data_IF_722308795655
#
_entry.id   IF_722308795655
#
_cell.length_a   1.000
_cell.length_b   1.000
_cell.length_c   1.000
_cell.angle_alpha   90.00
_cell.angle_beta   90.00
_cell.angle_gamma   90.00
#
_symmetry.space_group_name_H-M   'P 1'
#
loop_
_entity.id
_entity.type
_entity.pdbx_description
1 polymer ?
#
# COMPACT_ATOMS: atom_id res chain seq x y z
N UNK A 1 14.69 2.77 42.00
CA UNK A 1 13.89 2.74 40.67
C UNK A 1 14.32 1.29 40.67
N UNK A 2 13.17 0.60 41.30
CA UNK A 2 13.39 -0.86 41.32
C UNK A 2 13.56 -1.33 39.58
N UNK A 3 14.49 -2.66 39.47
CA UNK A 3 14.62 -3.19 38.29
C UNK A 3 13.68 -3.63 37.92
N UNK A 4 12.86 -3.14 36.80
CA UNK A 4 11.39 -4.06 36.77
C UNK A 4 11.70 -5.13 35.96
N UNK A 5 11.27 -6.06 36.27
CA UNK A 5 11.80 -7.41 35.60
C UNK A 5 10.67 -7.64 34.01
N UNK A 6 11.92 -7.75 33.12
CA UNK A 6 11.38 -7.97 31.61
C UNK A 6 11.01 -9.32 31.33
N UNK A 7 11.32 -10.17 32.32
CA UNK A 7 10.77 -11.53 32.40
C UNK A 7 8.93 -11.88 32.43
N UNK A 8 7.94 -10.72 32.35
CA UNK A 8 6.83 -11.38 32.67
C UNK A 8 6.18 -12.12 31.42
N UNK A 9 5.28 -12.90 31.33
CA UNK A 9 5.73 -13.64 29.68
C UNK A 9 4.63 -12.86 28.75
N UNK A 10 3.86 -12.04 29.49
CA UNK A 10 2.99 -10.70 28.74
C UNK A 10 3.99 -9.83 27.85
N UNK A 11 5.12 -9.30 28.89
CA UNK A 11 6.09 -8.59 28.09
C UNK A 11 6.41 -8.64 27.38
N UNK A 12 7.05 -10.29 27.01
CA UNK A 12 7.62 -11.03 25.63
C UNK A 12 6.67 -11.37 25.17
N UNK A 13 5.40 -11.94 25.29
CA UNK A 13 4.44 -11.77 24.09
C UNK A 13 3.93 -11.11 23.61
N UNK A 14 4.13 -9.86 24.09
CA UNK A 14 3.69 -8.23 23.60
C UNK A 14 5.39 -7.77 22.18
N UNK A 15 6.35 -7.74 23.08
CA UNK A 15 7.40 -7.86 22.32
C UNK A 15 7.50 -8.24 21.23
N UNK A 16 7.78 -9.88 21.21
CA UNK A 16 7.67 -10.61 20.48
C UNK A 16 6.69 -11.10 19.31
N UNK A 17 5.37 -11.09 19.89
CA UNK A 17 4.23 -11.09 18.87
C UNK A 17 4.20 -10.34 17.99
N UNK A 18 4.70 -9.03 17.99
CA UNK A 18 3.79 -7.52 16.81
C UNK A 18 4.72 -8.11 15.58
N UNK A 19 5.97 -8.67 15.33
CA UNK A 19 6.58 -9.14 14.07
C UNK A 19 6.03 -10.05 13.58
N UNK A 20 5.44 -10.98 14.12
CA UNK A 20 4.67 -12.32 13.66
C UNK A 20 3.43 -11.80 13.21
N UNK A 21 3.02 -11.17 13.97
CA UNK A 21 1.40 -10.61 13.31
C UNK A 21 1.42 -9.90 12.69
N UNK A 22 2.82 -8.46 12.43
CA UNK A 22 2.53 -7.85 11.20
C UNK A 22 3.05 -8.63 9.45
N UNK A 23 4.19 -9.36 10.31
CA UNK A 23 4.29 -10.66 8.78
C UNK A 23 3.75 -11.32 7.89
N UNK A 24 2.40 -11.74 9.44
CA UNK A 24 1.11 -12.42 8.53
C UNK A 24 0.67 -11.71 7.89
N UNK A 25 0.09 -10.40 8.62
CA UNK A 25 -0.77 -9.33 7.89
C UNK A 25 0.25 -9.11 6.18
N UNK A 26 0.87 -8.43 6.48
CA UNK A 26 1.70 -8.50 5.08
C UNK A 26 1.92 -9.44 4.26
N UNK A 27 2.20 -10.68 4.47
CA UNK A 27 1.98 -11.29 3.37
C UNK A 27 0.50 -12.10 3.11
N UNK A 28 -0.14 -11.98 4.01
CA UNK A 28 -2.08 -12.03 3.53
C UNK A 28 -2.11 -10.68 2.27
N UNK A 29 -1.75 -9.70 2.90
CA UNK A 29 -2.14 -8.18 2.27
C UNK A 29 -1.78 -8.88 0.84
N UNK A 30 -0.55 -8.76 0.53
CA UNK A 30 0.55 -9.35 -0.59
C UNK A 30 -0.59 -10.07 -1.43
N UNK A 31 -1.00 -11.17 -0.75
CA UNK A 31 -1.76 -12.26 -1.91
C UNK A 31 -3.01 -11.42 -2.17
N UNK A 32 -3.70 -10.86 -1.22
CA UNK A 32 -5.03 -10.12 -1.31
C UNK A 32 -4.94 -9.11 -2.36
N UNK A 33 -3.99 -8.30 -2.57
CA UNK A 33 -3.68 -7.30 -3.60
C UNK A 33 -3.85 -8.07 -4.87
N UNK A 34 -2.92 -8.78 -5.18
CA UNK A 34 -2.92 -9.60 -6.45
C UNK A 34 -3.70 -10.94 -6.63
N UNK A 35 -4.94 -11.35 -5.86
CA UNK A 35 -5.65 -11.85 -5.94
C UNK A 35 -7.23 -11.62 -7.09
N UNK A 36 -7.53 -12.03 -7.87
CA UNK A 36 -8.33 -11.25 -8.62
C UNK A 36 -9.59 -10.97 -8.41
N UNK A 37 -10.12 -9.20 -8.44
CA UNK A 37 -10.90 -8.61 -7.63
C UNK A 37 -12.30 -9.11 -7.69
N UNK A 38 -12.73 -10.73 -8.38
CA UNK A 38 -13.87 -11.14 -8.83
C UNK A 38 -13.74 -12.34 -8.09
N UNK A 39 -12.85 -13.09 -7.70
CA UNK A 39 -12.71 -14.48 -7.63
C UNK A 39 -13.09 -14.34 -6.01
N UNK A 40 -13.95 -16.15 -5.82
CA UNK A 40 -14.32 -15.87 -4.53
C UNK A 40 -12.98 -15.98 -3.61
N UNK A 41 -11.83 -16.38 -3.46
CA UNK A 41 -10.97 -16.76 -2.72
C UNK A 41 -10.41 -15.45 -2.26
N UNK A 42 -10.53 -14.44 -3.06
CA UNK A 42 -10.60 -12.94 -2.75
C UNK A 42 -11.23 -12.13 -1.51
N UNK A 43 -12.65 -12.36 -1.26
CA UNK A 43 -13.23 -12.40 -0.38
C UNK A 43 -12.76 -12.88 1.01
N UNK A 44 -12.68 -14.07 0.62
CA UNK A 44 -12.22 -14.33 2.30
C UNK A 44 -10.92 -14.01 2.66
N UNK A 45 -9.91 -13.86 1.27
CA UNK A 45 -8.60 -12.98 1.90
C UNK A 45 -8.75 -11.93 2.90
N UNK A 46 -9.82 -10.89 2.01
CA UNK A 46 -10.34 -9.73 2.34
C UNK A 46 -10.75 -9.80 3.83
N UNK A 47 -11.70 -10.92 4.33
CA UNK A 47 -12.25 -10.99 5.52
C UNK A 47 -10.56 -11.35 6.53
N UNK A 48 -9.99 -12.27 6.18
CA UNK A 48 -8.64 -12.35 6.95
C UNK A 48 -7.98 -10.98 6.97
N UNK A 49 -8.28 -10.21 6.28
CA UNK A 49 -7.13 -8.96 6.22
C UNK A 49 -7.88 -8.20 7.17
N UNK A 50 -9.21 -8.01 7.66
CA UNK A 50 -9.86 -7.08 8.08
C UNK A 50 -9.97 -7.79 10.18
N UNK A 51 -9.46 -9.28 9.98
CA UNK A 51 -9.09 -9.63 11.22
C UNK A 51 -7.91 -9.42 11.86
N UNK A 52 -6.87 -9.34 10.96
CA UNK A 52 -5.46 -9.54 11.38
C UNK A 52 -5.28 -8.06 11.69
N UNK A 53 -5.67 -7.16 10.58
CA UNK A 53 -5.89 -5.20 11.30
C UNK A 53 -6.57 -4.92 12.37
N UNK A 54 -7.69 -5.65 12.82
CA UNK A 54 -8.77 -6.16 14.44
C UNK A 54 -7.94 -6.30 15.08
N UNK A 55 -6.70 -7.56 14.82
CA UNK A 55 -5.86 -8.29 15.72
C UNK A 55 -4.82 -7.01 16.32
N UNK A 56 -4.01 -6.68 15.23
CA UNK A 56 -2.85 -5.77 15.46
C UNK A 56 -3.56 -4.03 16.16
N UNK A 57 -4.57 -3.59 16.29
CA UNK A 57 -5.49 -2.81 16.45
C UNK A 57 -5.45 -2.79 17.97
N UNK A 58 -6.33 -3.86 18.29
CA UNK A 58 -6.07 -4.44 19.95
C UNK A 58 -5.01 -5.29 20.88
N UNK A 59 -4.03 -5.28 19.63
CA UNK A 59 -2.35 -5.29 20.18
C UNK A 59 -1.90 -3.95 20.74
N UNK A 60 -2.32 -2.97 19.98
CA UNK A 60 -1.63 -1.68 19.92
C UNK A 60 -2.72 -0.97 20.89
N UNK A 61 -3.60 -1.11 21.31
CA UNK A 61 -4.33 -0.89 22.29
C UNK A 61 -4.19 -1.59 23.68
N UNK A 62 -3.62 -2.46 23.81
CA UNK A 62 -2.87 -3.92 24.90
C UNK A 62 -1.62 -2.92 25.17
N UNK A 63 -1.02 -2.80 23.79
CA UNK A 63 0.40 -1.91 24.68
C UNK A 63 0.45 -0.88 25.12
N UNK A 64 -0.59 0.28 24.40
CA UNK A 64 -0.50 1.68 25.28
C UNK A 64 -1.26 1.69 26.52
N UNK A 65 -2.05 0.04 26.76
CA UNK A 65 -2.59 0.12 28.16
C UNK A 65 -1.49 0.02 29.32
N UNK A 66 -0.56 -0.76 28.75
CA UNK A 66 0.79 -1.05 29.48
C UNK A 66 1.58 0.05 30.16
N UNK A 67 1.93 1.04 28.59
CA UNK A 67 2.39 2.15 28.85
C UNK A 67 1.92 3.28 29.87
N UNK A 68 0.24 2.78 29.96
CA UNK A 68 -0.44 4.42 30.69
C UNK A 68 -0.01 4.02 32.25
N UNK A 69 0.37 2.39 32.15
CA UNK A 69 0.64 1.57 33.28
C UNK A 69 2.12 1.97 33.65
N UNK A 70 2.77 2.82 33.01
CA UNK A 70 4.08 2.79 33.24
C UNK A 70 5.25 2.08 32.98
N UNK A 71 4.63 1.15 32.09
CA UNK A 71 5.31 0.16 31.43
C UNK A 71 5.73 0.11 30.21
N UNK A 72 5.93 0.88 29.84
CA UNK A 72 6.73 1.89 28.41
C UNK A 72 7.89 0.63 28.13
N UNK A 73 8.65 0.22 27.14
CA UNK A 73 9.39 -0.43 26.57
C UNK A 73 10.46 0.66 26.20
N UNK A 74 11.41 1.00 26.53
CA UNK A 74 12.39 1.51 26.59
C UNK A 74 13.61 0.16 25.68
N UNK A 75 14.24 1.44 24.98
CA UNK A 75 15.73 0.87 24.14
C UNK A 75 16.12 0.03 25.22
N UNK A 76 16.77 -1.30 24.55
CA UNK A 76 17.23 -2.23 25.53
C UNK A 76 18.39 -1.93 25.89
N UNK A 77 19.38 -0.81 25.58
CA UNK A 77 20.41 -0.25 26.08
C UNK A 77 20.28 1.21 26.43
N UNK A 78 21.09 1.48 27.52
CA UNK A 78 21.27 2.97 27.51
C UNK A 78 21.43 4.14 26.77
N UNK A 79 20.61 5.18 26.07
CA UNK A 79 20.99 5.47 24.86
C UNK A 79 21.37 7.05 25.48
N UNK A 80 21.68 7.90 24.65
CA UNK A 80 21.78 9.28 25.24
C UNK A 80 20.18 10.26 25.19
N UNK A 81 19.95 11.25 25.86
CA UNK A 81 18.31 11.94 26.02
C UNK A 81 17.61 11.92 24.80
N UNK A 82 18.35 12.84 23.62
CA UNK A 82 17.74 13.07 22.64
C UNK A 82 18.17 11.81 21.38
N UNK A 83 18.97 11.31 21.66
CA UNK A 83 18.96 9.53 21.07
C UNK A 83 17.88 8.51 21.17
N UNK A 84 17.52 8.13 22.40
CA UNK A 84 16.46 8.20 22.77
C UNK A 84 14.83 8.70 22.84
N UNK A 85 15.03 9.60 22.43
CA UNK A 85 14.01 10.99 21.92
C UNK A 85 13.33 10.16 20.50
N UNK A 86 14.60 10.45 19.77
CA UNK A 86 14.12 10.38 18.51
C UNK A 86 13.82 8.83 18.47
N UNK A 87 14.24 7.22 18.73
CA UNK A 87 14.06 6.03 19.14
C UNK A 87 12.93 6.01 18.94
N UNK A 88 11.99 6.69 20.00
CA UNK A 88 10.68 6.45 20.73
C UNK A 88 10.02 6.80 20.37
N UNK A 89 10.81 8.07 19.40
CA UNK A 89 9.51 9.22 18.47
C UNK A 89 8.68 7.79 17.34
N UNK A 90 9.96 7.72 16.83
CA UNK A 90 9.94 6.49 15.55
C UNK A 90 9.13 5.26 15.76
N UNK A 91 9.45 4.63 16.89
CA UNK A 91 8.23 3.63 17.69
C UNK A 91 7.03 4.08 18.17
N UNK A 92 6.92 5.15 18.55
CA UNK A 92 5.65 6.12 18.71
C UNK A 92 4.95 6.14 17.74
N UNK A 93 5.52 6.69 16.58
CA UNK A 93 4.87 7.03 15.31
C UNK A 93 4.35 5.78 14.74
N UNK A 94 4.74 4.85 14.78
CA UNK A 94 4.57 3.30 14.01
C UNK A 94 3.57 2.75 14.83
N UNK A 95 3.68 2.66 16.28
CA UNK A 95 2.29 2.24 16.61
C UNK A 95 1.06 3.09 16.68
N UNK A 96 1.11 4.63 16.33
CA UNK A 96 0.21 5.36 16.06
C UNK A 96 -0.15 4.75 14.60
N UNK A 97 0.22 4.39 13.48
CA UNK A 97 -0.27 3.51 12.10
C UNK A 97 -1.05 2.94 12.92
N UNK A 98 -0.80 1.83 13.43
CA UNK A 98 -1.02 0.88 14.02
C UNK A 98 -2.60 1.05 14.66
N UNK A 99 -3.11 2.34 15.08
CA UNK A 99 -4.36 2.79 15.30
C UNK A 99 -5.20 3.02 14.34
N UNK A 100 -4.52 3.98 13.54
CA UNK A 100 -5.29 4.53 12.71
C UNK A 100 -5.50 3.79 10.74
N UNK A 101 -4.58 2.85 10.80
CA UNK A 101 -4.57 1.64 9.90
C UNK A 101 -6.53 1.09 9.77
N UNK A 102 -6.58 0.04 10.99
CA UNK A 102 -7.57 -0.54 11.28
C UNK A 102 -8.95 0.61 11.62
N UNK A 103 -8.89 1.87 12.07
CA UNK A 103 -10.13 2.88 12.22
C UNK A 103 -10.71 3.08 10.35
N UNK A 104 -9.20 3.51 9.97
CA UNK A 104 -9.80 4.25 8.29
C UNK A 104 -10.20 2.87 7.66
N UNK A 105 -9.82 1.58 8.08
CA UNK A 105 -10.43 0.42 6.68
C UNK A 105 -11.77 -0.06 7.00
N UNK A 106 -12.02 -0.21 8.24
CA UNK A 106 -13.58 0.03 8.78
C UNK A 106 -14.39 1.01 8.07
N UNK A 107 -14.30 2.27 8.16
CA UNK A 107 -14.74 3.54 7.24
C UNK A 107 -14.18 3.03 5.82
N UNK A 108 -13.69 2.58 5.35
CA UNK A 108 -13.75 2.25 3.48
C UNK A 108 -14.64 1.20 3.60
N UNK A 109 -14.48 -0.39 4.30
CA UNK A 109 -15.48 -1.06 4.37
C UNK A 109 -17.19 -0.40 3.66
N UNK A 110 -17.65 0.08 5.29
CA UNK A 110 -18.61 0.82 5.35
C UNK A 110 -18.96 1.80 4.32
N UNK A 111 -18.63 2.72 4.12
CA UNK A 111 -18.65 4.07 2.72
C UNK A 111 -18.42 3.25 1.85
N UNK A 112 -18.03 1.88 1.08
CA UNK A 112 -18.61 1.54 0.06
C UNK A 112 -19.63 0.18 -0.13
N UNK A 113 -20.77 0.46 1.31
CA UNK A 113 -21.57 -0.18 1.40
C UNK A 113 -21.29 -1.98 1.51
N UNK A 114 -20.37 -2.44 2.09
CA UNK A 114 -20.23 -3.73 2.44
C UNK A 114 -19.74 -3.72 3.91
N UNK A 115 -20.20 -5.00 4.53
CA UNK A 115 -19.72 -5.50 5.62
C UNK A 115 -18.83 -6.10 5.98
N UNK A 116 -18.24 -5.76 6.97
CA UNK A 116 -17.15 -6.01 7.76
C UNK A 116 -17.30 -7.68 8.25
N UNK A 117 -16.32 -8.66 7.46
CA UNK A 117 -16.63 -9.49 8.82
C UNK A 117 -15.25 -10.01 9.08
N UNK A 118 -15.46 -10.06 10.40
CA UNK A 118 -14.15 -10.61 11.46
C UNK A 118 -14.22 -12.38 11.62
N UNK A 119 -13.35 -12.62 10.73
CA UNK A 119 -13.72 -14.02 10.77
C UNK A 119 -15.68 -14.49 10.47
N UNK A 120 -15.86 -15.54 10.87
CA UNK A 120 -17.71 -15.66 10.68
C UNK A 120 -18.73 -15.02 10.77
N UNK A 121 -17.94 -13.66 11.99
CA UNK A 121 -18.71 -12.54 12.26
C UNK A 121 -18.83 -11.99 11.36
N UNK A 122 -19.98 -11.09 10.66
CA UNK A 122 -20.79 -10.15 10.03
C UNK A 122 -20.77 -8.75 10.97
N UNK A 123 -20.29 -7.53 10.48
CA UNK A 123 -20.36 -6.40 11.50
C UNK A 123 -21.45 -5.73 10.43
N UNK A 124 -22.60 -5.52 10.46
CA UNK A 124 -23.25 -4.96 9.34
C UNK A 124 -22.72 -3.59 9.02
N UNK A 125 -22.72 -2.84 7.70
CA UNK A 125 -22.41 -1.07 7.37
C UNK A 125 -22.74 -0.25 8.15
N UNK A 126 -22.15 0.91 9.05
CA UNK A 126 -23.20 1.74 10.06
C UNK A 126 -22.89 2.60 9.21
N UNK A 127 -22.75 3.04 7.77
CA UNK A 127 -22.55 3.83 7.23
C UNK A 127 -22.86 3.50 5.44
N UNK A 128 -23.77 4.60 5.41
CA UNK A 128 -24.09 4.46 3.87
C UNK A 128 -23.19 4.37 2.89
N UNK A 129 -23.49 3.85 1.44
CA UNK A 129 -22.78 4.15 0.66
C UNK A 129 -22.37 5.51 0.29
N UNK A 130 -20.68 5.70 0.03
CA UNK A 130 -20.38 7.36 -0.23
C UNK A 130 -19.34 7.07 -0.44
N UNK A 131 -19.27 7.45 -1.93
CA UNK A 131 -17.75 7.74 -2.47
C UNK A 131 -16.53 8.47 -2.33
N UNK A 132 -17.15 9.75 -1.93
CA UNK A 132 -16.12 10.44 -1.41
C UNK A 132 -15.61 10.20 0.10
N UNK A 133 -16.75 10.00 0.81
CA UNK A 133 -15.66 9.33 2.23
C UNK A 133 -14.88 7.64 1.69
N UNK A 134 -15.20 7.08 1.05
CA UNK A 134 -14.46 5.96 0.43
C UNK A 134 -12.89 6.13 -0.68
N UNK A 135 -13.49 7.28 -1.11
CA UNK A 135 -11.98 7.82 -1.46
C UNK A 135 -10.79 8.43 -0.40
N UNK A 136 -11.40 9.21 0.20
CA UNK A 136 -10.83 9.98 1.35
C UNK A 136 -9.96 8.99 2.13
N UNK A 137 -10.83 8.23 3.10
CA UNK A 137 -10.41 7.12 3.47
C UNK A 137 -9.57 6.12 3.10
N UNK A 138 -10.15 5.32 2.09
CA UNK A 138 -8.92 4.82 1.33
C UNK A 138 -7.54 5.36 1.03
N UNK A 139 -7.38 6.70 0.28
CA UNK A 139 -6.17 6.66 0.10
C UNK A 139 -5.33 7.03 1.80
N UNK A 140 -5.90 7.52 2.41
CA UNK A 140 -5.24 8.00 3.98
C UNK A 140 -5.04 6.19 4.55
N UNK A 141 -5.62 5.57 4.29
CA UNK A 141 -5.66 3.90 4.88
C UNK A 141 -4.42 3.14 3.93
N UNK A 142 -4.23 3.60 2.43
CA UNK A 142 -3.17 3.60 1.54
C UNK A 142 -1.50 4.13 2.36
N UNK A 143 -1.93 5.28 2.87
CA UNK A 143 -1.48 6.55 2.83
C UNK A 143 -0.34 6.34 4.33
N UNK A 144 -1.08 5.37 5.40
CA UNK A 144 -0.49 4.84 6.66
C UNK A 144 0.33 3.28 6.01
N UNK A 145 -0.07 2.87 5.12
CA UNK A 145 1.05 1.91 4.74
C UNK A 145 2.51 2.14 3.96
N UNK A 146 2.39 3.66 3.32
CA UNK A 146 3.25 3.97 2.25
C UNK A 146 4.22 4.79 3.84
N UNK A 147 3.06 5.14 5.02
CA UNK A 147 4.25 6.18 6.33
C UNK A 147 5.01 4.68 6.99
N UNK A 148 4.08 3.71 7.41
CA UNK A 148 4.99 2.52 7.83
C UNK A 148 6.16 2.09 7.43
N UNK A 149 6.10 2.13 5.58
CA UNK A 149 7.22 2.05 4.91
C UNK A 149 8.40 2.72 5.03
N UNK A 150 8.47 3.93 5.27
CA UNK A 150 9.36 5.18 4.92
C UNK A 150 9.90 5.36 6.60
N UNK A 151 8.74 4.93 7.81
CA UNK A 151 9.26 4.96 9.16
C UNK A 151 10.27 3.44 9.17
N UNK A 152 10.11 2.65 8.69
CA UNK A 152 10.36 1.29 8.94
C UNK A 152 12.08 1.59 7.97
N UNK A 153 12.38 2.24 7.04
CA UNK A 153 13.28 2.88 6.78
C UNK A 153 14.10 3.83 7.22
N UNK A 154 13.73 4.87 7.79
CA UNK A 154 13.56 5.42 8.72
C UNK A 154 14.52 4.94 10.00
N UNK A 155 14.10 3.68 10.70
CA UNK A 155 14.74 3.36 11.60
C UNK A 155 15.24 2.54 11.28
N UNK A 156 15.64 1.96 10.09
CA UNK A 156 16.97 1.19 9.40
C UNK A 156 18.27 2.09 9.41
N UNK A 157 17.57 3.13 9.18
CA UNK A 157 18.83 4.28 8.41
C UNK A 157 19.70 4.98 9.85
N UNK A 158 18.64 5.03 11.19
CA UNK A 158 18.72 5.13 12.33
C UNK A 158 19.59 3.99 13.32
N UNK A 159 19.13 2.67 12.94
CA UNK A 159 20.12 1.81 13.35
C UNK A 159 21.48 1.24 12.94
N UNK A 160 21.62 1.68 11.33
CA UNK A 160 23.14 1.91 10.47
C UNK A 160 24.08 2.63 11.56
N UNK A 161 23.15 4.43 11.56
CA UNK A 161 23.81 5.47 12.27
C UNK A 161 24.12 5.24 13.83
N UNK A 162 23.42 4.63 14.04
CA UNK A 162 23.79 3.85 15.99
C UNK A 162 24.46 3.27 16.08
N UNK A 163 24.66 2.18 15.06
CA UNK A 163 25.31 0.98 14.86
C UNK A 163 26.88 1.66 14.55
N UNK A 164 27.25 2.56 13.92
CA UNK A 164 28.42 3.17 13.97
C UNK A 164 28.87 3.96 15.44
N UNK A 165 28.30 5.11 15.46
CA UNK A 165 28.09 6.15 16.59
C UNK A 165 28.45 5.33 18.16
N UNK A 166 27.35 4.87 18.48
CA UNK A 166 26.97 4.37 19.46
C UNK A 166 27.09 2.50 19.97
N UNK A 167 27.75 2.30 19.20
CA UNK A 167 27.61 0.36 19.28
C UNK A 167 26.50 -0.22 19.16
N UNK A 168 25.56 0.49 19.33
CA UNK A 168 24.20 -0.12 19.13
C UNK A 168 23.31 -0.26 17.61
N UNK A 169 22.53 -1.14 17.41
CA UNK A 169 21.87 -1.56 16.07
C UNK A 169 21.00 -1.48 16.19
N UNK A 170 20.10 -1.79 15.47
CA UNK A 170 18.09 -2.39 15.59
C UNK A 170 18.05 -2.85 16.23
N UNK A 171 18.77 -4.18 16.94
CA UNK A 171 18.20 -4.67 18.09
C UNK A 171 18.55 -4.25 19.52
N UNK A 172 19.70 -3.51 19.52
CA UNK A 172 20.20 -3.19 20.56
C UNK A 172 19.38 -1.53 20.96
N UNK A 173 19.07 -0.60 19.91
CA UNK A 173 18.89 0.61 19.76
C UNK A 173 17.03 0.73 20.22
N UNK A 174 16.72 -0.05 19.82
CA UNK A 174 15.13 0.02 19.84
C UNK A 174 14.71 -0.91 21.00
N UNK A 175 13.66 -1.05 21.09
CA UNK A 175 12.80 -1.73 22.45
C UNK A 175 12.77 -3.23 22.00
N UNK A 176 12.67 -3.83 22.55
CA UNK A 176 12.24 -5.46 22.60
C UNK A 176 11.64 -5.66 21.18
N UNK A 177 11.77 -6.59 20.34
CA UNK A 177 11.24 -7.03 19.62
C UNK A 177 10.94 -6.12 18.41
N UNK A 178 11.26 -4.83 18.49
CA UNK A 178 11.01 -3.53 17.21
C UNK A 178 12.24 -3.99 16.39
N UNK A 179 13.04 -3.88 16.36
CA UNK A 179 13.79 -4.41 15.29
C UNK A 179 13.52 -5.35 14.95
N UNK A 180 13.33 -6.22 15.37
CA UNK A 180 12.88 -7.97 14.73
C UNK A 180 11.64 -7.81 13.55
N UNK A 181 10.56 -6.65 14.52
CA UNK A 181 9.40 -6.36 13.48
C UNK A 181 10.08 -5.11 12.33
N UNK A 182 11.23 -4.32 12.42
CA UNK A 182 11.71 -3.77 11.34
C UNK A 182 12.03 -4.40 10.05
N UNK A 183 13.28 -5.33 10.72
CA UNK A 183 13.64 -6.48 9.57
C UNK A 183 12.68 -6.64 8.70
N UNK A 184 11.94 -7.49 9.17
CA UNK A 184 11.44 -8.07 8.72
C UNK A 184 9.59 -7.82 7.99
N UNK A 185 9.19 -6.89 7.98
CA UNK A 185 8.60 -6.15 7.46
C UNK A 185 8.97 -5.29 6.69
N UNK A 186 10.48 -5.19 6.46
CA UNK A 186 10.77 -3.96 5.84
C UNK A 186 11.34 -5.42 4.66
N UNK A 187 11.95 -6.69 4.98
CA UNK A 187 11.84 -7.71 4.19
C UNK A 187 10.75 -8.15 3.29
N UNK A 188 9.49 -7.94 3.73
CA UNK A 188 8.22 -8.33 3.11
C UNK A 188 8.03 -6.99 2.00
N UNK A 189 8.23 -6.15 2.53
CA UNK A 189 8.36 -4.84 1.61
C UNK A 189 8.58 -4.82 0.29
N UNK A 190 10.81 -4.83 0.41
CA UNK A 190 11.43 -5.51 -0.54
C UNK A 190 11.01 -6.28 -1.47
N UNK A 191 10.64 -7.34 -1.32
CA UNK A 191 9.52 -8.33 -1.48
C UNK A 191 8.55 -7.75 -2.58
N UNK A 192 7.30 -7.63 -2.27
CA UNK A 192 6.57 -6.68 -2.84
C UNK A 192 6.99 -5.60 -3.49
N UNK A 193 7.78 -4.49 -3.45
CA UNK A 193 8.43 -3.55 -4.30
C UNK A 193 9.16 -4.03 -5.43
N UNK A 194 10.28 -5.49 -5.23
CA UNK A 194 11.08 -6.10 -6.09
C UNK A 194 9.89 -7.30 -7.15
N UNK A 195 8.73 -7.66 -6.87
CA UNK A 195 7.60 -8.27 -7.72
C UNK A 195 6.82 -7.48 -8.20
N UNK A 196 7.15 -6.17 -8.37
CA UNK A 196 6.55 -5.05 -9.53
C UNK A 196 6.03 -6.17 -10.98
N UNK A 197 7.40 -6.26 -11.45
CA UNK A 197 7.75 -6.49 -12.50
C UNK A 197 7.22 -8.19 -12.79
N UNK A 198 8.32 -9.01 -12.03
CA UNK A 198 8.03 -10.22 -11.90
C UNK A 198 8.34 -10.85 -10.75
N UNK A 199 7.53 -11.95 -10.38
CA UNK A 199 7.80 -12.65 -9.02
C UNK A 199 8.65 -13.43 -8.42
N UNK A 200 9.87 -13.53 -9.44
CA UNK A 200 10.82 -14.31 -9.30
C UNK A 200 12.16 -13.54 -8.64
N UNK A 201 11.90 -12.08 -8.66
CA UNK A 201 12.68 -11.38 -8.68
C UNK A 201 12.55 -11.44 -6.89
N UNK A 202 11.70 -11.77 -6.80
CA UNK A 202 11.30 -11.15 -5.04
C UNK A 202 12.38 -11.82 -4.07
N UNK A 203 12.64 -13.47 -3.78
CA UNK A 203 13.80 -13.80 -3.21
C UNK A 203 15.08 -13.50 -3.36
N UNK A 204 15.15 -12.87 -5.15
CA UNK A 204 16.82 -12.52 -4.93
C UNK A 204 17.17 -11.32 -4.27
N UNK A 205 15.83 -10.40 -4.61
CA UNK A 205 15.86 -8.52 -3.86
C UNK A 205 15.94 -8.55 -2.28
N UNK A 206 14.94 -10.06 -1.46
CA UNK A 206 15.39 -9.77 -0.37
C UNK A 206 16.40 -10.41 0.08
N UNK A 207 17.23 -11.81 -0.36
CA UNK A 207 18.34 -12.13 -0.08
C UNK A 207 19.65 -10.99 -0.43
N UNK A 208 19.41 -10.07 -1.25
CA UNK A 208 20.50 -8.77 -1.40
C UNK A 208 20.28 -7.63 0.02
N UNK A 209 19.32 -7.76 0.27
CA UNK A 209 18.80 -6.66 1.32
C UNK A 209 19.56 -7.38 2.83
N UNK A 210 19.20 -8.61 3.05
CA UNK A 210 19.82 -9.19 3.96
C UNK A 210 21.22 -9.37 4.26
N UNK A 211 22.08 -9.83 2.58
CA UNK A 211 23.54 -9.96 3.10
C UNK A 211 23.90 -8.60 2.84
N UNK A 212 23.05 -7.13 2.61
CA UNK A 212 23.61 -5.93 3.19
C UNK A 212 23.61 -5.56 4.53
N UNK A 213 22.44 -5.91 5.12
CA UNK A 213 22.17 -6.11 6.67
C UNK A 213 23.32 -6.68 7.52
N UNK A 214 23.33 -7.81 6.63
CA UNK A 214 24.65 -8.82 7.57
C UNK A 214 25.81 -8.39 7.36
N UNK A 215 26.77 -7.45 5.87
CA UNK A 215 27.69 -6.57 5.79
C UNK A 215 27.36 -5.42 6.90
N UNK A 216 26.73 -4.74 6.49
CA UNK A 216 27.12 -4.01 7.50
C UNK A 216 27.24 -3.87 8.95
N UNK A 217 26.40 -4.97 9.61
CA UNK A 217 26.88 -5.60 10.52
C UNK A 217 28.19 -5.83 11.21
N UNK A 218 28.52 -6.96 9.86
CA UNK A 218 30.11 -7.36 10.66
C UNK A 218 30.77 -6.51 10.04
N UNK A 219 30.91 -5.25 9.30
CA UNK A 219 31.55 -4.00 9.04
C UNK A 219 32.04 -3.12 10.36
N UNK A 220 31.06 -2.96 10.86
CA UNK A 220 30.60 -2.02 12.12
C UNK A 220 31.57 -2.77 13.15
N UNK A 221 31.52 -4.33 13.31
CA UNK A 221 31.72 -5.53 14.29
C UNK A 221 33.59 -4.95 14.37
N UNK A 222 34.36 -5.12 13.09
CA UNK A 222 35.25 -5.06 12.99
C UNK A 222 36.21 -3.61 13.11
N UNK A 223 35.09 -2.57 12.79
CA UNK A 223 35.63 -1.05 13.17
C UNK A 223 35.53 -0.68 14.40
N UNK A 224 34.80 -1.49 15.78
CA UNK A 224 35.00 -1.10 16.53
C UNK A 224 35.63 -2.13 17.84
N UNK A 225 36.76 -3.01 17.62
CA UNK A 225 38.01 -2.89 18.02
C UNK A 225 38.53 -2.10 18.60
N UNK A 226 38.43 -1.29 20.05
CA UNK A 226 38.89 -0.31 20.54
C UNK A 226 38.33 1.26 20.81
N UNK A 227 37.19 0.86 20.57
CA UNK A 227 36.33 2.46 21.12
C UNK A 227 35.38 2.40 21.98
N UNK A 228 35.31 2.63 23.57
CA UNK A 228 34.88 3.25 24.51
C UNK A 228 34.44 4.56 24.46
N UNK A 229 32.57 5.27 24.27
CA UNK A 229 32.32 6.47 24.82
C UNK A 229 31.50 6.03 25.08
N UNK A 230 30.77 6.61 25.92
CA UNK A 230 29.89 6.94 26.51
C UNK A 230 29.86 8.86 26.56
N UNK A 231 28.64 9.55 26.54
CA UNK A 231 28.61 11.05 26.74
C UNK A 231 27.74 11.23 27.15
N UNK A 232 26.96 11.34 28.57
CA UNK A 232 25.57 11.87 29.09
C UNK A 232 25.73 13.03 28.92
N UNK A 233 24.35 13.68 28.21
CA UNK A 233 23.80 15.21 28.02
C UNK A 233 23.04 15.08 28.92
N UNK A 234 22.68 16.50 29.84
CA UNK A 234 21.94 16.62 30.90
C UNK A 234 20.45 17.26 30.24
N UNK A 235 20.65 17.68 29.01
CA UNK A 235 19.41 18.49 28.57
C UNK A 235 18.12 17.04 27.69
N UNK A 236 17.35 16.58 28.41
CA UNK A 236 16.24 15.61 28.33
C UNK A 236 15.30 16.27 27.52
N UNK A 237 14.85 17.26 27.93
CA UNK A 237 13.76 17.95 27.61
C UNK A 237 13.85 18.73 26.37
N UNK A 238 15.26 19.70 25.66
CA UNK A 238 15.54 19.80 24.76
C UNK A 238 15.21 19.49 23.17
N UNK A 239 15.34 17.68 23.61
CA UNK A 239 15.10 17.20 22.24
C UNK A 239 14.14 16.38 21.56
N UNK A 240 12.84 15.93 22.76
CA UNK A 240 11.43 15.79 22.83
C UNK A 240 10.94 16.41 21.65
N UNK A 241 10.66 17.76 21.24
CA UNK A 241 9.61 18.27 20.44
C UNK A 241 10.44 18.23 18.72
N UNK A 242 11.41 18.65 19.23
CA UNK A 242 12.03 17.83 17.54
C UNK A 242 12.30 16.95 17.16
N UNK A 243 12.38 15.38 17.80
CA UNK A 243 12.06 14.65 17.41
C UNK A 243 10.93 13.72 17.42
N UNK A 244 9.71 14.64 17.79
CA UNK A 244 8.11 14.32 17.73
C UNK A 244 7.65 15.09 16.48
N UNK A 245 7.94 16.58 16.25
CA UNK A 245 8.14 16.98 14.33
C UNK A 245 8.34 16.22 13.69
N UNK A 246 10.01 15.68 13.40
CA UNK A 246 10.41 14.73 12.49
C UNK A 246 9.84 13.84 12.60
N UNK A 247 9.39 12.95 13.51
CA UNK A 247 8.61 11.45 13.13
C UNK A 247 7.30 11.91 12.18
N UNK A 248 6.82 13.10 12.42
CA UNK A 248 5.17 13.73 12.52
C UNK A 248 5.56 13.79 10.48
N UNK A 249 6.86 14.67 10.38
CA UNK A 249 7.11 14.93 9.01
C UNK A 249 7.61 13.54 8.31
N UNK A 250 7.91 12.52 8.71
CA UNK A 250 7.88 11.08 8.29
C UNK A 250 6.59 10.69 7.28
N UNK A 251 5.94 10.80 8.49
CA UNK A 251 4.58 10.37 8.15
C UNK A 251 3.36 11.29 7.23
N UNK A 252 3.88 12.35 7.36
CA UNK A 252 3.42 12.97 6.32
C UNK A 252 4.11 12.94 5.06
N UNK A 253 5.15 13.00 4.73
CA UNK A 253 5.80 12.47 3.83
C UNK A 253 5.06 10.73 3.01
N UNK A 254 5.15 10.10 4.08
CA UNK A 254 4.42 8.49 3.89
C UNK A 254 3.21 8.78 3.29
N UNK A 255 2.32 10.05 3.83
CA UNK A 255 1.10 9.99 3.05
C UNK A 255 1.07 10.64 1.95
N UNK A 256 2.38 11.09 1.33
CA UNK A 256 1.79 12.18 0.24
C UNK A 256 2.17 10.77 -0.65
N UNK A 257 2.77 9.54 -0.51
CA UNK A 257 2.92 8.35 -1.25
C UNK A 257 2.40 7.87 -1.79
N UNK A 258 0.56 7.73 -1.94
CA UNK A 258 -0.35 7.16 -3.08
C UNK A 258 -0.20 8.08 -4.11
N UNK A 259 0.05 9.41 -3.77
CA UNK A 259 -0.25 10.59 -4.47
C UNK A 259 1.01 10.03 -5.51
N UNK A 260 2.28 10.38 -5.03
CA UNK A 260 3.86 10.49 -5.48
C UNK A 260 3.65 8.52 -6.75
N UNK A 261 3.12 7.82 -5.93
CA UNK A 261 3.59 6.60 -6.48
C UNK A 261 1.68 6.23 -7.94
N UNK A 262 1.03 6.96 -7.91
CA UNK A 262 -0.26 6.63 -8.17
C UNK A 262 -1.35 7.74 -8.73
N UNK A 263 -0.71 8.32 -8.52
CA UNK A 263 -1.27 10.09 -8.37
C UNK A 263 -3.04 10.34 -8.17
N UNK A 264 -3.30 8.97 -7.13
CA UNK A 264 -4.44 9.03 -6.17
C UNK A 264 -4.56 10.17 -5.66
N UNK A 265 -5.71 11.07 -5.54
CA UNK A 265 -5.99 12.21 -4.63
C UNK A 265 -7.24 11.70 -3.17
N UNK A 266 -7.11 11.97 -2.43
CA UNK A 266 -8.23 11.71 -1.49
C UNK A 266 -9.36 12.06 -1.61
N UNK A 267 -10.00 13.21 -2.84
CA UNK A 267 -10.73 13.86 -3.13
C UNK A 267 -10.86 13.64 -4.42
N UNK A 268 -12.27 13.43 -5.29
CA UNK A 268 -12.98 13.15 -6.10
C UNK A 268 -12.98 14.62 -7.01
N UNK A 269 -11.80 14.17 -8.04
CA UNK A 269 -11.55 15.59 -8.94
C UNK A 269 -12.10 15.48 -10.58
N UNK A 270 -12.63 16.39 -11.01
CA UNK A 270 -13.13 16.76 -12.46
C UNK A 270 -14.73 16.39 -12.72
N UNK A 271 -15.05 16.82 -14.02
CA UNK A 271 -16.27 17.05 -14.54
C UNK A 271 -16.90 15.47 -14.51
N UNK A 272 -18.23 15.23 -14.10
CA UNK A 272 -19.34 14.19 -14.57
C UNK A 272 -19.63 14.96 -16.21
N UNK A 273 -19.26 14.28 -17.16
CA UNK A 273 -19.73 14.12 -18.29
C UNK A 273 -20.63 13.28 -18.80
N UNK A 274 -21.84 13.88 -18.45
CA UNK A 274 -23.12 12.88 -18.87
C UNK A 274 -23.01 12.42 -20.69
N UNK A 275 -23.38 11.13 -20.11
CA UNK A 275 -23.41 10.38 -21.91
C UNK A 275 -24.61 10.88 -22.65
N UNK A 276 -24.78 11.12 -23.75
CA UNK A 276 -26.03 11.02 -24.29
C UNK A 276 -26.40 9.94 -24.37
N UNK A 277 -28.27 9.81 -24.40
CA UNK A 277 -28.93 8.89 -24.08
C UNK A 277 -28.56 7.58 -24.97
N UNK A 278 -28.37 6.74 -24.03
CA UNK A 278 -28.38 5.51 -24.96
C UNK A 278 -26.46 5.44 -25.08
N UNK A 279 -26.32 5.81 -24.96
CA UNK A 279 -24.10 6.07 -24.99
C UNK A 279 -23.60 6.25 -23.98
N UNK A 280 -23.63 5.27 -23.15
CA UNK A 280 -22.88 4.50 -21.95
C UNK A 280 -22.42 3.28 -22.44
N UNK A 281 -21.21 2.98 -21.75
CA UNK A 281 -20.41 1.76 -21.93
C UNK A 281 -21.22 0.73 -21.25
N UNK A 282 -21.81 0.83 -20.80
CA UNK A 282 -22.51 -0.13 -19.77
C UNK A 282 -24.05 -0.40 -20.59
N UNK A 283 -24.60 0.63 -21.45
CA UNK A 283 -25.91 0.86 -22.30
C UNK A 283 -25.80 0.10 -23.44
N UNK A 284 -24.84 0.60 -24.63
CA UNK A 284 -24.77 0.75 -25.57
C UNK A 284 -24.72 -1.17 -26.12
N UNK A 285 -24.92 -1.89 -27.67
CA UNK A 285 -24.84 -3.00 -27.54
C UNK A 285 -23.40 -3.23 -27.46
N UNK A 286 -22.84 -4.27 -27.51
CA UNK A 286 -21.43 -4.67 -27.00
C UNK A 286 -21.16 -4.99 -28.49
N UNK A 287 -20.16 -4.69 -29.18
CA UNK A 287 -19.44 -5.85 -30.50
C UNK A 287 -18.56 -6.84 -29.78
N UNK A 288 -19.10 -7.89 -30.01
CA UNK A 288 -18.70 -9.32 -29.55
C UNK A 288 -17.20 -9.51 -30.45
N UNK A 289 -16.50 -9.15 -30.56
CA UNK A 289 -15.27 -9.93 -31.11
C UNK A 289 -15.12 -11.33 -30.83
N UNK A 290 -14.86 -12.13 -31.85
CA UNK A 290 -14.45 -13.19 -31.46
C UNK A 290 -12.46 -13.41 -31.87
N UNK A 291 -12.27 -13.48 -30.51
CA UNK A 291 -10.75 -13.55 -30.14
C UNK A 291 -10.02 -15.07 -29.94
N UNK A 292 -9.12 -14.98 -30.74
CA UNK A 292 -8.27 -16.53 -31.07
C UNK A 292 -8.13 -16.77 -29.23
N UNK A 293 -7.73 -18.08 -28.69
CA UNK A 293 -7.31 -18.68 -27.79
C UNK A 293 -5.92 -17.45 -26.90
N UNK A 294 -5.50 -17.44 -25.90
CA UNK A 294 -4.88 -16.56 -24.99
C UNK A 294 -3.49 -17.34 -25.68
N UNK A 295 -2.26 -16.43 -26.11
CA UNK A 295 -1.10 -17.25 -26.32
C UNK A 295 -0.16 -16.95 -25.24
N UNK A 296 1.16 -17.37 -24.93
CA UNK A 296 1.87 -17.28 -24.03
C UNK A 296 2.33 -15.87 -23.78
N UNK A 297 2.43 -15.26 -25.04
CA UNK A 297 2.92 -14.12 -24.78
C UNK A 297 1.86 -13.05 -23.97
N UNK A 298 0.69 -13.23 -24.22
CA UNK A 298 -0.53 -12.76 -23.56
C UNK A 298 -0.81 -13.28 -22.58
N UNK A 299 -0.52 -14.25 -21.83
CA UNK A 299 -0.76 -14.87 -20.42
C UNK A 299 0.86 -14.09 -19.79
N UNK A 300 1.84 -14.13 -20.77
CA UNK A 300 2.63 -13.34 -19.67
C UNK A 300 2.58 -11.70 -19.44
N UNK A 301 2.11 -11.23 -20.25
CA UNK A 301 1.17 -9.72 -20.31
C UNK A 301 0.64 -9.41 -19.50
N UNK A 302 -0.53 -10.79 -19.33
CA UNK A 302 -1.36 -10.67 -18.34
C UNK A 302 -1.19 -10.74 -16.71
N UNK A 303 -0.01 -11.31 -16.41
CA UNK A 303 0.63 -11.66 -15.04
C UNK A 303 1.93 -10.61 -14.84
N UNK A 304 2.18 -10.13 -15.81
CA UNK A 304 2.99 -8.69 -15.39
C UNK A 304 2.79 -7.35 -15.79
N UNK A 305 1.86 -7.03 -16.33
CA UNK A 305 0.98 -5.85 -17.14
C UNK A 305 0.03 -5.44 -16.72
N UNK A 306 -0.87 -6.24 -17.75
CA UNK A 306 -2.29 -6.31 -17.08
C UNK A 306 -2.90 -6.29 -15.70
N UNK A 307 -2.50 -6.98 -15.17
CA UNK A 307 -2.90 -6.73 -13.54
C UNK A 307 -2.81 -5.42 -12.59
N UNK A 308 -1.90 -4.71 -13.27
CA UNK A 308 -1.99 -3.14 -12.94
C UNK A 308 -3.39 -2.46 -13.10
N UNK A 309 -3.94 -3.11 -14.26
CA UNK A 309 -5.15 -2.79 -14.58
C UNK A 309 -6.28 -2.43 -13.58
N UNK A 310 -6.40 -3.57 -13.21
CA UNK A 310 -7.39 -4.41 -11.99
C UNK A 310 -6.91 -3.94 -10.63
N UNK A 311 -5.91 -3.27 -10.33
CA UNK A 311 -5.67 -2.38 -9.15
C UNK A 311 -6.59 -1.28 -9.15
N UNK A 312 -7.01 -0.22 -10.38
CA UNK A 312 -7.65 1.02 -10.46
C UNK A 312 -8.98 0.27 -11.26
N UNK A 313 -8.95 -0.33 -11.56
CA UNK A 313 -10.85 -1.08 -12.65
C UNK A 313 -11.01 -2.11 -12.34
N UNK A 314 -12.70 -2.04 -12.41
CA UNK A 314 -13.01 -3.57 -12.65
C UNK A 314 -13.42 -3.86 -13.71
N UNK A 315 -13.52 -5.09 -14.55
CA UNK A 315 -13.71 -5.33 -15.83
C UNK A 315 -15.47 -5.85 -16.26
N UNK A 316 -15.81 -6.18 -15.13
CA UNK A 316 -17.03 -6.79 -15.04
C UNK A 316 -18.24 -5.84 -15.55
N UNK A 317 -19.12 -6.70 -15.85
CA UNK A 317 -20.76 -5.75 -15.98
C UNK A 317 -21.63 -5.47 -15.04
N UNK A 318 -21.57 -4.00 -14.90
CA UNK A 318 -22.16 -3.41 -13.68
C UNK A 318 -20.90 -3.36 -12.21
N UNK A 319 -19.83 -3.51 -12.58
CA UNK A 319 -18.75 -3.77 -11.37
C UNK A 319 -18.25 -2.81 -10.76
N UNK A 320 -18.09 -1.82 -9.70
CA UNK A 320 -18.21 -0.50 -9.60
C UNK A 320 -17.05 -0.16 -9.45
N UNK A 321 -16.98 1.38 -9.51
CA UNK A 321 -16.24 2.35 -9.86
C UNK A 321 -15.11 2.20 -8.85
N UNK A 322 -13.44 2.11 -9.25
CA UNK A 322 -13.04 2.07 -8.04
C UNK A 322 -11.78 3.60 -8.03
N UNK A 323 -10.42 3.15 -8.14
CA UNK A 323 -9.73 4.75 -8.33
C UNK A 323 -9.52 5.25 -9.79
N UNK A 324 -9.70 4.02 -10.61
CA UNK A 324 -10.48 4.20 -12.09
C UNK A 324 -12.55 3.86 -12.50
N UNK A 325 -12.57 4.13 -13.87
CA UNK A 325 -14.05 3.90 -13.94
C UNK A 325 -13.90 2.43 -14.19
N UNK A 326 -15.08 1.88 -14.24
CA UNK A 326 -14.86 0.74 -14.49
C UNK A 326 -15.25 0.59 -15.87
N UNK A 327 -14.30 -0.66 -16.47
CA UNK A 327 -13.60 -0.85 -17.89
C UNK A 327 -14.27 -1.76 -19.11
N UNK A 328 -15.86 -2.16 -18.09
CA UNK A 328 -16.61 -3.23 -18.89
C UNK A 328 -17.51 -2.77 -20.67
N UNK A 329 -17.11 -3.06 -21.36
CA UNK A 329 -17.35 -2.90 -22.55
C UNK A 329 -16.87 -1.57 -23.43
N UNK A 330 -15.84 -0.75 -22.99
CA UNK A 330 -15.57 -0.16 -22.94
C UNK A 330 -14.88 0.74 -25.03
N UNK A 331 -14.38 -0.57 -25.55
CA UNK A 331 -14.12 -0.41 -26.93
C UNK A 331 -15.04 0.18 -27.88
N UNK A 332 -14.88 0.68 -28.57
CA UNK A 332 -15.59 1.50 -29.43
C UNK A 332 -16.90 2.81 -28.77
N UNK A 333 -16.70 2.99 -27.49
CA UNK A 333 -17.51 3.70 -26.62
C UNK A 333 -16.90 5.14 -26.55
N UNK A 334 -17.71 5.89 -26.68
CA UNK A 334 -17.13 7.29 -26.34
C UNK A 334 -16.64 7.38 -25.41
N UNK A 335 -15.42 8.67 -25.36
CA UNK A 335 -14.50 8.91 -24.22
C UNK A 335 -15.43 9.32 -22.90
N UNK A 336 -14.86 9.16 -21.71
CA UNK A 336 -15.67 9.95 -20.68
C UNK A 336 -17.12 9.83 -20.25
N UNK A 337 -17.41 8.67 -20.70
CA UNK A 337 -19.52 8.42 -20.73
C UNK A 337 -19.46 7.52 -19.53
N UNK A 338 -18.71 6.69 -19.00
CA UNK A 338 -19.01 6.20 -17.65
C UNK A 338 -19.80 6.48 -16.83
N UNK A 339 -21.22 6.35 -16.41
CA UNK A 339 -22.08 6.88 -15.78
C UNK A 339 -21.15 7.40 -14.27
N UNK A 340 -21.93 8.22 -13.37
CA UNK A 340 -21.12 8.69 -12.29
C UNK A 340 -19.89 8.50 -11.74
N UNK A 341 -18.71 8.33 -12.68
CA UNK A 341 -17.53 8.56 -12.63
C UNK A 341 -16.67 9.90 -13.23
N UNK A 342 -16.07 11.09 -11.98
CA UNK A 342 -15.79 12.18 -12.74
C UNK A 342 -14.56 12.11 -13.57
N UNK A 343 -14.52 12.57 -14.66
CA UNK A 343 -13.02 12.63 -15.72
C UNK A 343 -12.16 13.72 -15.30
N UNK A 344 -11.14 13.57 -15.44
CA UNK A 344 -10.22 14.85 -15.81
C UNK A 344 -10.73 15.84 -16.92
N UNK A 345 -10.53 17.37 -16.99
CA UNK A 345 -10.91 18.21 -18.19
C UNK A 345 -10.31 17.51 -18.89
N UNK A 346 -9.52 17.31 -19.45
CA UNK A 346 -9.04 17.08 -20.79
C UNK A 346 -9.80 15.39 -21.48
N UNK A 347 -9.76 14.48 -21.04
CA UNK A 347 -10.83 13.46 -21.40
C UNK A 347 -11.87 13.77 -21.48
N UNK A 348 -11.99 14.44 -20.37
CA UNK A 348 -13.86 15.24 -20.42
C UNK A 348 -13.61 15.35 -22.17
N UNK A 349 -13.30 16.56 -22.62
CA UNK A 349 -13.41 17.41 -23.65
C UNK A 349 -12.90 16.58 -25.17
N UNK A 350 -12.08 15.26 -25.01
CA UNK A 350 -11.75 14.58 -26.13
C UNK A 350 -13.04 13.79 -26.45
N UNK A 351 -13.89 13.35 -24.91
CA UNK A 351 -15.51 12.87 -24.90
C UNK A 351 -16.36 13.47 -25.21
N UNK A 352 -16.38 14.87 -24.73
CA UNK A 352 -17.53 16.03 -26.02
C UNK A 352 -16.79 16.17 -27.00
N UNK A 353 -15.82 16.06 -27.54
CA UNK A 353 -15.16 16.15 -29.21
C UNK A 353 -16.20 14.73 -29.78
N UNK A 354 -16.55 13.84 -29.21
CA UNK A 354 -17.12 12.83 -30.16
C UNK A 354 -16.19 11.19 -29.69
N UNK A 355 -15.05 11.57 -29.57
CA UNK A 355 -13.77 10.46 -29.55
C UNK A 355 -14.68 9.44 -29.14
N UNK A 356 -13.51 8.36 -29.88
CA UNK A 356 -14.02 7.00 -29.19
C UNK A 356 -12.89 6.22 -28.44
N UNK A 357 -13.05 5.11 -28.26
CA UNK A 357 -11.45 4.19 -27.53
C UNK A 357 -11.61 3.06 -28.56
N UNK A 358 -11.15 3.26 -30.12
CA UNK A 358 -10.14 2.28 -30.73
C UNK A 358 -8.95 1.54 -29.81
N UNK A 359 -8.50 0.76 -30.99
CA UNK A 359 -7.50 -0.26 -30.72
C UNK A 359 -6.21 1.04 -30.78
N UNK A 360 -6.31 1.96 -31.75
CA UNK A 360 -5.20 3.33 -31.82
C UNK A 360 -5.33 4.55 -30.40
N UNK A 361 -6.50 4.49 -30.53
CA UNK A 361 -6.62 5.78 -29.59
C UNK A 361 -6.40 5.11 -28.22
N UNK A 362 -6.67 3.68 -27.64
CA UNK A 362 -6.31 3.07 -26.36
C UNK A 362 -4.65 2.75 -26.43
N UNK A 363 -3.65 2.73 -28.07
CA UNK A 363 -2.31 2.78 -27.49
C UNK A 363 -1.98 3.33 -27.24
N UNK A 364 -2.25 4.52 -27.82
CA UNK A 364 -1.76 5.69 -27.79
C UNK A 364 -2.28 6.55 -26.12
N UNK A 365 -2.60 6.16 -25.41
CA UNK A 365 -2.88 6.34 -24.30
C UNK A 365 -2.16 5.18 -23.33
N UNK A 366 -2.35 4.29 -23.17
CA UNK A 366 -1.09 3.29 -22.94
C UNK A 366 0.44 3.71 -23.25
N UNK A 367 0.33 4.57 -24.35
CA UNK A 367 2.14 4.93 -24.49
C UNK A 367 2.38 6.43 -24.11
N UNK A 368 1.58 7.39 -23.56
CA UNK A 368 1.82 8.55 -22.52
C UNK A 368 0.30 8.98 -22.47
N UNK A 369 -0.54 8.90 -20.83
CA UNK A 369 -1.74 9.47 -20.89
C UNK A 369 -1.61 10.88 -20.72
N UNK A 370 -0.68 11.60 -20.24
CA UNK A 370 -0.21 12.81 -20.33
C UNK A 370 -0.09 13.72 -21.52
N UNK A 371 0.14 12.91 -22.44
CA UNK A 371 0.38 13.58 -24.03
C UNK A 371 -0.90 13.54 -24.21
N UNK A 372 -1.54 12.03 -24.28
CA UNK A 372 -2.81 11.82 -24.44
C UNK A 372 -4.01 12.90 -24.22
N UNK A 373 -3.87 13.04 -22.49
CA UNK A 373 -5.35 13.83 -22.08
C UNK A 373 -4.20 14.77 -21.23
N UNK A 374 -3.77 15.58 -21.01
CA UNK A 374 -3.01 16.45 -20.61
C UNK A 374 -3.88 16.65 -18.80
N UNK A 375 -3.29 16.45 -17.71
CA UNK A 375 -3.79 16.65 -16.30
C UNK A 375 -4.62 15.31 -16.08
N UNK A 376 -4.80 14.19 -16.71
CA UNK A 376 -5.46 12.83 -15.98
C UNK A 376 -5.18 12.24 -15.22
N UNK A 377 -5.69 11.99 -14.48
CA UNK A 377 -5.38 11.04 -13.28
C UNK A 377 -5.37 9.85 -13.50
N UNK A 378 -5.70 9.33 -14.98
CA UNK A 378 -5.57 7.81 -15.24
C UNK A 378 -4.08 7.88 -15.87
N UNK A 379 -3.29 7.15 -14.63
CA UNK A 379 -1.89 6.85 -15.18
C UNK A 379 -1.71 5.20 -15.33
N UNK A 380 -0.61 4.84 -15.92
CA UNK A 380 -0.51 3.53 -15.91
C UNK A 380 0.53 3.73 -15.11
N UNK A 381 0.34 2.93 -13.68
CA UNK A 381 0.70 2.24 -12.45
C UNK A 381 1.81 1.02 -12.78
N UNK A 382 2.18 0.63 -13.90
CA UNK A 382 3.37 -0.15 -14.56
C UNK A 382 4.58 0.74 -14.88
N UNK A 383 4.04 1.94 -15.23
CA UNK A 383 4.92 2.81 -16.44
C UNK A 383 4.10 2.82 -17.75
N UNK A 384 4.56 3.91 -18.89
CA UNK A 384 4.27 3.72 -19.90
C UNK A 384 4.33 2.65 -20.74
N UNK A 385 3.56 2.10 -21.74
CA UNK A 385 3.83 0.99 -22.42
C UNK A 385 3.61 1.33 -23.47
N UNK A 386 5.13 1.46 -23.92
CA UNK A 386 5.59 2.08 -25.92
C UNK A 386 5.24 0.86 -26.58
N UNK A 387 6.16 -0.26 -25.77
CA UNK A 387 5.84 -1.84 -26.97
C UNK A 387 4.85 -1.72 -27.65
N UNK A 388 4.87 -2.19 -28.82
CA UNK A 388 3.29 -2.25 -29.68
C UNK A 388 3.22 -3.27 -29.77
N UNK A 389 3.97 -4.94 -29.27
CA UNK A 389 3.48 -5.94 -29.53
C UNK A 389 2.88 -6.41 -27.78
N UNK A 390 3.41 -5.13 -26.61
CA UNK A 390 2.30 -5.55 -25.33
C UNK A 390 1.13 -4.88 -25.87
N UNK A 391 1.00 -3.47 -26.19
CA UNK A 391 -0.08 -2.60 -26.27
C UNK A 391 -0.56 -3.56 -26.74
N UNK A 392 -0.98 -4.38 -28.05
CA UNK A 392 -1.53 -5.10 -28.40
C UNK A 392 -2.30 -6.08 -27.66
N UNK A 393 -1.37 -7.07 -26.87
CA UNK A 393 -1.77 -7.90 -26.55
C UNK A 393 -2.40 -7.60 -24.92
N UNK A 394 -2.44 -6.40 -24.46
CA UNK A 394 -3.04 -5.78 -23.76
C UNK A 394 -4.72 -5.07 -24.39
N UNK A 395 -4.90 -4.83 -25.03
CA UNK A 395 -5.93 -4.81 -25.64
C UNK A 395 -6.54 -5.60 -26.13
N UNK A 396 -6.11 -6.86 -26.69
CA UNK A 396 -6.51 -8.32 -26.29
C UNK A 396 -7.33 -8.79 -25.35
N UNK A 397 -6.61 -9.12 -24.50
CA UNK A 397 -6.16 -9.29 -23.26
C UNK A 397 -7.99 -8.47 -23.07
N UNK A 398 -7.77 -6.99 -22.62
CA UNK A 398 -8.99 -5.84 -22.26
C UNK A 398 -10.24 -6.89 -22.85
N UNK A 399 -10.48 -6.93 -24.25
CA UNK A 399 -11.33 -6.78 -24.97
C UNK A 399 -12.00 -8.55 -24.28
N UNK A 400 -11.08 -9.18 -24.06
CA UNK A 400 -11.42 -10.47 -23.75
C UNK A 400 -12.25 -10.44 -22.35
N UNK A 401 -11.85 -10.09 -21.47
CA UNK A 401 -11.78 -9.79 -20.27
C UNK A 401 -13.58 -9.03 -19.85
N UNK A 402 -14.05 -8.04 -21.17
CA UNK A 402 -14.97 -7.27 -20.73
C UNK A 402 -16.21 -7.76 -21.24
N UNK A 403 -16.28 -8.82 -22.22
CA UNK A 403 -17.14 -9.28 -22.99
C UNK A 403 -17.43 -9.08 -24.57
N UNK A 404 -15.98 -8.59 -25.03
CA UNK A 404 -16.00 -9.05 -26.40
C UNK A 404 -15.38 -10.83 -26.66
N UNK A 405 -16.20 -11.62 -25.93
CA UNK A 405 -15.95 -12.96 -25.42
C UNK A 405 -15.66 -14.09 -27.18
N UNK A 406 -14.56 -14.45 -26.62
CA UNK A 406 -14.28 -15.25 -27.86
C UNK A 406 -15.26 -16.57 -28.13
N UNK A 407 -15.50 -17.19 -29.18
CA UNK A 407 -16.43 -18.43 -29.90
C UNK A 407 -16.78 -19.39 -29.11
N UNK A 408 -17.58 -20.24 -28.29
CA UNK A 408 -17.91 -21.01 -29.11
C UNK A 408 -17.72 -21.23 -31.14
#
# INVERSE_FOLDING_TARGET
MEHRDVNRPLDKILAYGLPLLVLVHDLLTMILLRSDKASPIREELRGWHYFLGTALFLYAVMRLWQWLKGRAPGPQVPLPPRAKAWVMALVNATYLMFFAAPLLGVLVVWSHGMDLHLGPIPIPALLGENREVWLFTGYFHSGVSTSLLVLKLAALLTAVWFLFRHGRGLFGAFPPGFGLFVLLSFSSSVFALSTFKSYERGPGAVAIFLCICAAIWGLSWLMRRGRVTAVSDPGAVRGVVPAVLAAVAIVVLGMYGPHMLFRVSPFAQGQRVAAAAHVTSHEAPLIIEQLPPETDFERKVRAETFKWCTFCHTMNKGGAHMVGPNLYGIMGQRMATVPNFPYGDSLAARGKAGEVWTDENLAMFLANPDAFAPGTSMVVSSGNITDPETQRALITILKRETGSAAPD
#
